data_IF_618368589433
#
_entry.id   IF_618368589433
#
_cell.length_a   1.000
_cell.length_b   1.000
_cell.length_c   1.000
_cell.angle_alpha   90.00
_cell.angle_beta   90.00
_cell.angle_gamma   90.00
#
_symmetry.space_group_name_H-M   'P 1'
#
loop_
_entity.id
_entity.type
_entity.pdbx_description
1 polymer ?
#
# COMPACT_ATOMS: atom_id res chain seq x y z
N UNK A 1 8.25 -2.67 19.49
CA UNK A 1 7.59 -2.38 18.11
C UNK A 1 6.14 -2.98 18.25
N UNK A 2 5.32 -1.84 17.43
CA UNK A 2 3.85 -2.77 17.86
C UNK A 2 3.35 -3.91 16.35
N UNK A 3 3.95 -5.12 16.98
CA UNK A 3 4.22 -6.25 15.53
C UNK A 3 2.57 -6.39 14.92
N UNK A 4 1.43 -6.24 15.92
CA UNK A 4 0.51 -5.97 14.95
C UNK A 4 0.10 -5.33 14.30
N UNK A 5 0.09 -4.06 14.42
CA UNK A 5 0.20 -3.08 13.26
C UNK A 5 1.34 -2.80 12.19
N UNK A 6 2.01 -3.65 12.74
CA UNK A 6 3.61 -4.13 11.54
C UNK A 6 3.35 -5.26 10.46
N UNK A 7 2.57 -6.53 11.20
CA UNK A 7 1.94 -7.09 10.08
C UNK A 7 0.46 -6.96 9.15
N UNK A 8 -0.49 -6.73 10.17
CA UNK A 8 -1.97 -5.94 9.92
C UNK A 8 -2.19 -5.09 8.41
N UNK A 9 -1.59 -3.71 8.52
CA UNK A 9 -1.46 -3.03 7.64
C UNK A 9 -1.32 -3.74 6.15
N UNK A 10 0.30 -4.55 6.36
CA UNK A 10 0.13 -5.36 5.00
C UNK A 10 -0.22 -6.16 4.00
N UNK A 11 -1.13 -6.92 5.32
CA UNK A 11 -1.99 -7.65 5.02
C UNK A 11 -3.46 -7.14 4.38
N UNK A 12 -3.80 -5.89 4.95
CA UNK A 12 -4.73 -5.00 4.20
C UNK A 12 -4.67 -4.02 3.61
N UNK A 13 -3.71 -3.52 2.81
CA UNK A 13 -3.18 -3.24 1.92
C UNK A 13 -3.52 -4.02 0.90
N UNK A 14 -2.76 -5.48 1.04
CA UNK A 14 -3.14 -6.60 -0.32
C UNK A 14 -4.22 -6.88 -0.41
N UNK A 15 -5.26 -7.21 0.75
CA UNK A 15 -6.24 -7.71 0.64
C UNK A 15 -7.22 -6.40 -0.06
N UNK A 16 -7.00 -5.10 0.37
CA UNK A 16 -7.91 -4.07 -0.37
C UNK A 16 -7.46 -3.79 -1.98
N UNK A 17 -6.45 -4.64 -2.24
CA UNK A 17 -5.33 -3.90 -4.01
C UNK A 17 -6.18 -5.47 -4.87
N UNK A 18 -6.21 -6.46 -4.15
CA UNK A 18 -6.65 -7.61 -4.56
C UNK A 18 -8.01 -7.88 -4.74
N UNK A 19 -8.75 -7.16 -4.00
CA UNK A 19 -10.19 -7.04 -4.35
C UNK A 19 -10.77 -5.89 -5.08
N UNK A 20 -9.57 -4.85 -5.43
CA UNK A 20 -9.92 -3.62 -6.15
C UNK A 20 -9.60 -4.36 -7.92
N UNK A 21 -8.45 -5.09 -7.96
CA UNK A 21 -7.82 -5.99 -9.45
C UNK A 21 -9.36 -6.85 -9.30
N UNK A 22 -9.68 -7.50 -8.38
CA UNK A 22 -10.81 -8.62 -8.74
C UNK A 22 -12.22 -7.75 -9.56
N UNK A 23 -11.86 -6.63 -8.74
CA UNK A 23 -13.46 -5.69 -9.35
C UNK A 23 -12.92 -5.32 -10.69
N UNK A 24 -11.96 -4.87 -11.51
CA UNK A 24 -11.98 -4.46 -12.38
C UNK A 24 -11.92 -5.45 -13.37
N UNK A 25 -11.24 -6.34 -12.80
CA UNK A 25 -11.31 -7.67 -13.78
C UNK A 25 -13.00 -8.45 -14.06
N UNK A 26 -13.67 -8.15 -13.17
CA UNK A 26 -15.39 -8.60 -13.24
C UNK A 26 -16.01 -7.80 -14.59
N UNK A 27 -15.48 -6.61 -14.29
CA UNK A 27 -16.23 -5.17 -14.97
C UNK A 27 -15.62 -5.21 -16.59
N UNK A 28 -14.56 -6.05 -16.85
CA UNK A 28 -13.73 -6.01 -17.97
C UNK A 28 -12.50 -4.67 -18.49
N UNK A 29 -12.62 -4.03 -17.19
CA UNK A 29 -11.70 -3.03 -17.33
C UNK A 29 -10.20 -3.46 -16.74
N UNK A 30 -10.15 -4.43 -16.59
CA UNK A 30 -8.41 -4.70 -16.66
C UNK A 30 -7.69 -4.13 -17.49
N UNK A 31 -6.35 -3.61 -17.27
CA UNK A 31 -5.29 -3.00 -17.82
C UNK A 31 -5.73 -1.49 -18.61
N UNK A 32 -7.13 -1.26 -18.31
CA UNK A 32 -6.95 0.40 -19.00
C UNK A 32 -6.49 0.84 -18.32
N UNK A 33 -6.19 2.01 -18.63
CA UNK A 33 -5.80 3.86 -18.12
C UNK A 33 -6.57 3.35 -16.70
N UNK A 34 -8.19 3.77 -17.06
CA UNK A 34 -8.58 3.72 -15.47
C UNK A 34 -9.11 3.16 -14.79
N UNK A 35 -8.49 1.94 -14.78
CA UNK A 35 -8.75 0.98 -13.88
C UNK A 35 -7.21 1.05 -12.92
N UNK A 36 -5.72 1.18 -13.87
CA UNK A 36 -4.95 2.20 -12.97
C UNK A 36 -4.77 3.16 -12.32
N UNK A 37 -5.37 4.18 -13.05
CA UNK A 37 -5.25 5.15 -12.11
C UNK A 37 -6.00 5.22 -11.25
N UNK A 38 -7.07 4.46 -10.86
CA UNK A 38 -8.61 4.56 -10.05
C UNK A 38 -7.26 3.09 -8.66
N UNK A 39 -6.70 2.10 -9.05
CA UNK A 39 -5.76 1.17 -8.15
C UNK A 39 -4.89 2.44 -7.45
N UNK A 40 -4.06 2.84 -8.65
CA UNK A 40 -2.89 3.87 -7.56
C UNK A 40 -3.84 4.86 -6.53
N UNK A 41 -5.14 5.41 -6.86
CA UNK A 41 -5.87 5.98 -5.69
C UNK A 41 -6.08 5.14 -4.74
N UNK A 42 -6.44 3.82 -5.16
CA UNK A 42 -6.88 3.44 -3.76
C UNK A 42 -5.49 2.79 -2.70
N UNK A 43 -4.57 2.32 -3.27
CA UNK A 43 -3.30 2.27 -2.82
C UNK A 43 -2.86 3.34 -2.12
N UNK A 44 -3.02 5.03 -2.57
CA UNK A 44 -2.08 5.99 -1.92
C UNK A 44 -3.06 6.23 -1.07
N UNK A 45 -4.62 6.25 -1.03
CA UNK A 45 -5.30 6.36 0.24
C UNK A 45 -5.11 5.22 1.41
N UNK A 46 -5.33 4.36 1.13
CA UNK A 46 -5.03 3.07 1.93
C UNK A 46 -3.66 3.14 3.11
N UNK A 47 -2.58 3.17 2.01
CA UNK A 47 -1.25 3.02 2.55
C UNK A 47 -0.61 4.70 3.74
N UNK A 48 -1.66 6.01 3.32
CA UNK A 48 -1.81 7.06 3.56
C UNK A 48 -2.77 6.69 5.16
N UNK A 49 -4.02 5.99 5.03
CA UNK A 49 -4.80 5.46 5.91
C UNK A 49 -3.47 4.85 7.16
N UNK A 50 -2.80 3.84 6.78
CA UNK A 50 -2.06 3.11 7.64
C UNK A 50 -1.23 4.11 7.64
N UNK A 51 -0.43 4.78 7.24
CA UNK A 51 0.73 5.80 7.60
C UNK A 51 0.21 6.75 8.84
N UNK A 52 -0.78 7.00 9.01
CA UNK A 52 -1.21 8.09 10.05
C UNK A 52 -2.12 7.14 10.62
N UNK A 53 -2.41 5.70 11.28
CA UNK A 53 -2.89 5.24 12.20
C UNK A 53 -2.21 4.85 13.21
N UNK A 54 -0.31 5.05 12.49
CA UNK A 54 0.47 4.42 13.44
C UNK A 54 0.66 5.83 14.56
N UNK A 55 0.39 6.89 14.19
CA UNK A 55 0.94 8.26 15.06
C UNK A 55 2.23 8.11 15.23
N UNK A 56 3.48 7.67 14.91
CA UNK A 56 4.85 7.98 14.58
C UNK A 56 4.76 9.38 13.92
N UNK A 57 6.25 9.78 14.78
CA UNK A 57 6.34 11.62 14.64
C UNK A 57 7.19 11.48 13.65
N UNK A 58 8.20 10.70 13.68
CA UNK A 58 9.22 10.57 12.32
C UNK A 58 9.27 9.80 11.02
N UNK A 59 10.07 9.96 10.38
CA UNK A 59 9.69 9.23 9.09
C UNK A 59 10.74 8.09 9.42
N UNK A 60 12.16 7.59 10.21
CA UNK A 60 12.96 6.73 10.79
C UNK A 60 11.75 5.73 11.20
N UNK A 61 10.75 6.01 11.98
CA UNK A 61 9.76 4.92 13.19
C UNK A 61 9.00 4.44 11.74
N UNK A 62 8.64 4.99 10.74
CA UNK A 62 7.99 4.45 9.88
C UNK A 62 8.28 3.84 8.98
N UNK A 63 9.06 4.31 8.31
CA UNK A 63 10.07 3.32 7.73
C UNK A 63 9.91 1.58 7.65
N UNK A 64 10.45 1.80 8.57
CA UNK A 64 10.38 -0.04 8.95
C UNK A 64 9.78 -0.80 8.74
N UNK A 65 8.27 -0.49 8.86
CA UNK A 65 7.05 -0.89 9.12
C UNK A 65 7.03 -0.93 7.60
N UNK A 66 6.92 0.27 6.72
CA UNK A 66 6.60 0.64 5.31
C UNK A 66 7.46 -0.54 4.50
N UNK A 67 8.73 -0.78 4.84
CA UNK A 67 9.08 -2.16 4.09
C UNK A 67 9.01 -3.46 4.50
N UNK A 68 8.44 -3.61 5.38
CA UNK A 68 8.16 -4.66 6.31
C UNK A 68 6.83 -5.02 5.15
N UNK A 69 5.65 -4.14 5.31
CA UNK A 69 4.49 -4.16 4.16
C UNK A 69 4.72 -4.50 2.72
N UNK A 70 5.84 -3.71 2.02
CA UNK A 70 6.02 -4.18 0.59
C UNK A 70 6.24 -5.66 0.63
N UNK A 71 7.57 -5.88 1.98
CA UNK A 71 8.55 -7.54 1.52
C UNK A 71 6.81 -8.36 1.93
N UNK A 72 6.22 -7.97 2.41
CA UNK A 72 4.78 -8.96 2.93
C UNK A 72 3.57 -9.52 2.01
N UNK A 73 4.18 -7.86 1.37
CA UNK A 73 2.70 -8.29 -0.33
C UNK A 73 3.12 -9.16 -1.15
N UNK A 74 5.28 -8.87 -1.30
CA UNK A 74 5.78 -9.25 -2.29
C UNK A 74 5.58 -10.82 -2.14
N UNK A 75 5.42 -10.94 -0.85
CA UNK A 75 5.40 -12.58 -0.59
C UNK A 75 4.15 -12.96 -0.20
N UNK A 76 3.00 -12.26 -0.66
CA UNK A 76 1.91 -12.62 -0.79
C UNK A 76 1.98 -13.29 -2.54
N UNK A 77 2.22 -11.74 -2.91
CA UNK A 77 2.12 -12.10 -4.58
C UNK A 77 3.17 -13.22 -5.03
N UNK A 78 4.14 -13.83 -4.41
CA UNK A 78 4.47 -15.02 -4.61
C UNK A 78 3.75 -16.74 -4.76
N UNK A 79 2.70 -16.27 -3.17
CA UNK A 79 1.85 -17.50 -2.66
C UNK A 79 1.09 -17.20 -3.74
N UNK A 80 0.23 -16.34 -3.58
CA UNK A 80 -0.96 -16.29 -4.67
C UNK A 80 -0.81 -16.06 -6.07
N UNK A 81 -0.19 -15.70 -6.72
CA UNK A 81 0.57 -15.19 -8.57
C UNK A 81 1.30 -16.15 -8.80
N UNK A 82 2.27 -16.42 -8.19
CA UNK A 82 3.27 -17.50 -8.84
C UNK A 82 3.00 -18.77 -9.66
N UNK A 83 2.10 -19.70 -8.39
CA UNK A 83 1.80 -20.83 -9.14
C UNK A 83 0.65 -20.42 -10.24
N UNK A 84 0.03 -19.68 -10.82
CA UNK A 84 -0.71 -19.27 -11.97
C UNK A 84 -0.05 -18.42 -12.96
N UNK A 85 0.81 -17.93 -12.68
CA UNK A 85 1.50 -16.85 -13.57
C UNK A 85 3.17 -16.84 -14.15
N UNK A 86 3.39 -17.44 -12.84
CA UNK A 86 5.31 -18.05 -13.01
C UNK A 86 5.58 -16.62 -12.35
N UNK A 87 6.83 -16.39 -12.67
CA UNK A 87 7.93 -15.60 -11.80
C UNK A 87 7.84 -14.37 -12.80
N UNK A 88 7.47 -14.55 -14.09
CA UNK A 88 7.80 -13.67 -15.04
C UNK A 88 6.21 -12.27 -14.26
N UNK A 89 5.67 -12.65 -13.29
CA UNK A 89 4.99 -11.11 -12.72
C UNK A 89 5.97 -9.98 -11.87
N UNK A 90 7.36 -10.56 -11.72
CA UNK A 90 8.46 -10.04 -11.07
C UNK A 90 9.09 -8.68 -12.37
N UNK A 91 8.90 -9.21 -13.38
CA UNK A 91 9.52 -8.59 -14.84
C UNK A 91 8.50 -7.53 -14.86
N UNK A 92 7.23 -7.07 -14.31
CA UNK A 92 6.36 -5.95 -14.72
C UNK A 92 7.11 -4.65 -13.91
N UNK A 93 7.20 -3.83 -14.31
CA UNK A 93 8.01 -2.59 -13.65
C UNK A 93 7.13 -1.94 -13.11
N UNK A 94 5.20 -2.35 -13.33
CA UNK A 94 3.94 -1.67 -12.23
C UNK A 94 3.86 -2.60 -10.86
N UNK A 95 4.31 -3.44 -10.82
CA UNK A 95 4.77 -4.15 -9.42
C UNK A 95 5.56 -3.81 -8.85
N UNK A 96 6.50 -3.13 -9.16
CA UNK A 96 7.73 -2.58 -8.47
C UNK A 96 7.09 -1.08 -8.30
N UNK A 97 6.61 -0.45 -9.01
CA UNK A 97 5.62 1.13 -8.45
C UNK A 97 4.92 1.07 -7.55
N UNK A 98 4.01 -0.01 -7.50
CA UNK A 98 3.33 -0.58 -6.36
C UNK A 98 4.04 -0.65 -4.59
N UNK A 99 5.06 -1.88 -4.98
CA UNK A 99 5.86 -1.57 -3.81
C UNK A 99 6.50 -0.17 -3.33
N UNK A 100 7.06 0.56 -3.88
CA UNK A 100 7.76 1.51 -4.00
C UNK A 100 6.55 2.50 -3.41
N UNK A 101 5.54 2.76 -3.93
CA UNK A 101 4.62 3.28 -3.18
C UNK A 101 3.82 2.97 -1.82
N UNK A 102 4.08 1.80 -1.35
CA UNK A 102 3.63 1.44 -0.39
C UNK A 102 4.90 1.58 0.64
N UNK A 103 5.90 1.86 -0.09
CA UNK A 103 7.33 2.17 1.16
C UNK A 103 7.07 3.86 1.45
N UNK A 104 6.81 4.85 0.39
CA UNK A 104 7.10 5.87 0.33
C UNK A 104 5.85 6.81 0.73
N UNK A 105 4.34 6.48 0.51
CA UNK A 105 3.70 6.71 0.86
C UNK A 105 3.05 7.23 2.30
N UNK A 106 3.07 5.99 3.07
CA UNK A 106 3.07 6.33 4.51
C UNK A 106 4.49 7.13 4.87
N UNK A 107 5.31 7.46 4.12
CA UNK A 107 6.74 8.29 5.11
C UNK A 107 5.46 9.98 5.12
N UNK A 108 5.17 10.25 4.14
CA UNK A 108 4.54 11.50 4.07
C UNK A 108 3.43 11.50 4.86
N UNK A 109 3.11 10.67 5.76
CA UNK A 109 2.10 10.93 6.79
C UNK A 109 2.14 11.98 7.90
N UNK A 110 3.15 12.23 8.34
CA UNK A 110 3.53 13.32 9.41
C UNK A 110 3.56 14.45 8.76
N UNK A 111 3.71 14.65 7.41
CA UNK A 111 3.66 16.16 7.16
C UNK A 111 1.98 16.58 6.02
N UNK A 112 1.32 15.65 6.05
CA UNK A 112 -0.24 15.33 5.89
C UNK A 112 -1.13 15.91 7.35
N UNK A 113 -0.31 15.67 8.31
CA UNK A 113 -1.13 15.58 9.39
C UNK A 113 -1.69 17.68 9.69
N UNK A 114 -2.53 17.95 9.50
CA UNK A 114 -3.20 19.01 9.49
C UNK A 114 -2.86 19.53 10.50
N UNK A 115 -2.39 20.57 11.25
CA UNK A 115 -2.37 20.74 12.34
C UNK A 115 -3.47 21.87 12.57
N UNK A 116 -4.62 21.47 12.93
CA UNK A 116 -5.62 22.04 13.67
C UNK A 116 -4.85 22.98 14.63
N UNK A 117 -4.64 24.04 14.93
CA UNK A 117 -4.17 24.79 15.57
C UNK A 117 -5.62 25.42 16.67
N UNK A 118 -5.82 24.55 17.47
CA UNK A 118 -6.75 25.37 18.44
C UNK A 118 -6.50 26.75 18.34
N UNK A 119 -7.16 27.61 18.36
CA UNK A 119 -7.34 28.56 18.36
C UNK A 119 -7.81 29.11 19.50
N UNK A 120 -7.56 28.83 21.12
CA UNK A 120 -8.08 29.17 22.55
C UNK A 120 -7.35 30.45 22.77
N UNK A 121 -8.66 31.65 22.71
CA UNK A 121 -7.87 32.74 23.22
C UNK A 121 -9.07 33.04 24.25
#
# INVERSE_FOLDING_TARGET
>A
MRYGALLGWGIVIYAVMALAWSGFGIYGLAGTIASRVLELLVLIIVATIAGRSLRFHSWNDILPYSVSWAILIGLLDAVYNVPFGGWEIYADWNLWVGYTLVVLVPLLAPFTRVSVQTREG
#
